data_IF_514547959256
#
_entry.id   IF_514547959256
#
_cell.length_a   1.000
_cell.length_b   1.000
_cell.length_c   1.000
_cell.angle_alpha   90.00
_cell.angle_beta   90.00
_cell.angle_gamma   90.00
#
_symmetry.space_group_name_H-M   'P 1'
#
loop_
_entity.id
_entity.type
_entity.pdbx_description
1 polymer ?
#
# COMPACT_ATOMS: atom_id res chain seq x y z
N UNK A 1 -29.66 15.85 -19.97
CA UNK A 1 -28.21 15.60 -20.32
C UNK A 1 -27.23 16.42 -19.82
N UNK A 2 -27.15 17.53 -19.46
CA UNK A 2 -25.77 18.09 -18.96
C UNK A 2 -25.62 17.38 -17.81
N UNK A 3 -26.61 17.44 -16.40
CA UNK A 3 -25.82 17.14 -15.51
C UNK A 3 -25.70 15.65 -15.45
N UNK A 4 -26.75 14.74 -15.87
CA UNK A 4 -25.61 13.35 -15.46
C UNK A 4 -24.32 12.50 -16.26
N UNK A 5 -23.99 13.50 -17.24
CA UNK A 5 -22.74 13.88 -18.21
C UNK A 5 -22.15 14.08 -16.74
N UNK A 6 -22.41 15.02 -16.58
CA UNK A 6 -20.89 15.86 -15.01
C UNK A 6 -21.75 14.50 -13.89
N UNK A 7 -21.87 14.37 -13.74
CA UNK A 7 -22.22 13.18 -12.27
C UNK A 7 -21.36 12.11 -12.58
N UNK A 8 -21.45 11.38 -14.32
CA UNK A 8 -20.40 10.17 -14.41
C UNK A 8 -19.44 10.58 -14.62
N UNK A 9 -19.20 11.64 -15.36
CA UNK A 9 -17.33 12.20 -15.18
C UNK A 9 -17.13 12.78 -13.26
N UNK A 10 -17.52 13.06 -12.69
CA UNK A 10 -17.19 13.07 -11.19
C UNK A 10 -17.20 11.68 -10.69
N UNK A 11 -18.26 10.80 -10.98
CA UNK A 11 -17.89 9.40 -10.19
C UNK A 11 -16.29 8.43 -11.17
N UNK A 12 -16.07 8.93 -12.26
CA UNK A 12 -14.66 8.10 -13.09
C UNK A 12 -13.46 8.86 -12.38
N UNK A 13 -13.54 10.53 -11.97
CA UNK A 13 -12.76 10.96 -11.49
C UNK A 13 -12.11 10.71 -9.90
N UNK A 14 -13.37 11.11 -9.42
CA UNK A 14 -13.39 9.57 -7.67
C UNK A 14 -12.57 8.46 -8.20
N UNK A 15 -13.38 7.69 -9.07
CA UNK A 15 -12.61 6.45 -8.66
C UNK A 15 -11.24 6.61 -9.43
N UNK A 16 -10.50 7.62 -10.08
CA UNK A 16 -9.09 7.70 -10.72
C UNK A 16 -8.34 8.13 -9.50
N UNK A 17 -8.80 9.07 -8.46
CA UNK A 17 -7.90 9.80 -7.40
C UNK A 17 -8.20 8.22 -6.24
N UNK A 18 -8.93 7.53 -5.92
CA UNK A 18 -8.76 6.57 -5.15
C UNK A 18 -8.02 5.29 -5.69
N UNK A 19 -7.81 5.02 -7.19
CA UNK A 19 -6.89 4.29 -7.63
C UNK A 19 -5.00 4.63 -7.80
N UNK A 20 -5.31 6.53 -7.79
CA UNK A 20 -4.09 6.99 -7.68
C UNK A 20 -3.53 6.81 -5.91
N UNK A 21 -4.47 7.26 -5.13
CA UNK A 21 -4.29 6.99 -3.77
C UNK A 21 -3.43 6.20 -2.99
N UNK A 22 -4.02 4.60 -3.20
CA UNK A 22 -4.17 3.60 -3.12
C UNK A 22 -2.39 3.00 -3.73
N UNK A 23 -2.16 3.51 -4.99
CA UNK A 23 -0.99 3.42 -5.93
C UNK A 23 -0.26 3.98 -5.37
N UNK A 24 0.15 5.61 -4.82
CA UNK A 24 0.81 6.04 -3.66
C UNK A 24 1.04 5.84 -2.58
N UNK A 25 0.06 5.00 -1.75
CA UNK A 25 0.09 4.48 -0.38
C UNK A 25 1.13 3.48 -0.80
N UNK A 26 0.78 2.60 -1.63
CA UNK A 26 1.90 0.64 -2.15
C UNK A 26 3.35 1.62 -3.02
N UNK A 27 3.06 2.54 -2.88
CA UNK A 27 5.05 2.32 -3.47
C UNK A 27 5.40 3.42 -2.19
N UNK A 28 4.70 4.23 -1.32
CA UNK A 28 5.20 4.34 0.28
C UNK A 28 5.76 3.20 1.34
N UNK A 29 5.08 2.11 1.10
CA UNK A 29 4.78 0.50 2.00
C UNK A 29 6.10 0.16 1.15
N UNK A 30 6.13 -0.07 -0.20
CA UNK A 30 7.68 -0.72 -0.60
C UNK A 30 8.56 0.14 0.05
N UNK A 31 8.62 1.01 -0.37
CA UNK A 31 9.87 2.24 0.15
C UNK A 31 10.28 1.79 1.73
N UNK A 32 10.06 1.61 2.71
CA UNK A 32 9.76 1.52 3.97
C UNK A 32 9.99 0.01 4.13
N UNK A 33 9.64 -0.87 3.55
CA UNK A 33 9.70 -2.43 3.73
C UNK A 33 10.88 -3.03 2.87
N UNK A 34 11.62 -1.78 1.90
CA UNK A 34 12.79 -2.27 1.36
C UNK A 34 13.61 -1.38 2.06
N UNK A 35 13.48 -0.38 2.61
CA UNK A 35 14.89 0.57 3.03
C UNK A 35 15.61 0.49 3.57
N UNK A 36 17.15 0.20 3.28
CA UNK A 36 18.47 -0.17 4.04
C UNK A 36 18.51 0.64 5.60
N UNK A 37 18.79 -0.23 6.43
CA UNK A 37 18.80 0.35 7.70
C UNK A 37 20.07 0.69 7.97
N UNK A 38 21.17 -0.25 7.79
CA UNK A 38 22.75 -0.11 8.18
C UNK A 38 23.37 0.96 8.52
N UNK A 39 22.99 1.81 7.51
CA UNK A 39 23.35 3.45 7.63
C UNK A 39 22.46 4.31 8.64
N UNK A 40 21.09 3.70 9.07
CA UNK A 40 20.41 4.84 9.56
C UNK A 40 20.72 4.89 11.30
N UNK A 41 20.71 6.28 11.68
CA UNK A 41 20.62 6.32 13.74
C UNK A 41 19.75 5.41 14.28
N UNK A 42 19.85 5.02 15.89
CA UNK A 42 18.62 4.53 16.11
C UNK A 42 17.46 4.57 16.18
N UNK A 43 16.79 6.29 16.34
CA UNK A 43 15.74 6.59 16.24
C UNK A 43 14.75 6.75 14.81
N UNK A 44 15.86 6.87 13.68
CA UNK A 44 15.28 6.71 12.22
C UNK A 44 14.73 5.23 12.23
N UNK A 45 16.13 3.84 12.28
CA UNK A 45 15.87 2.49 12.95
C UNK A 45 14.31 2.14 13.05
N UNK A 46 13.92 2.85 14.57
CA UNK A 46 13.01 2.38 15.09
C UNK A 46 11.86 2.81 14.42
N UNK A 47 11.76 3.77 13.83
CA UNK A 47 10.28 4.51 12.92
C UNK A 47 10.33 3.47 11.75
N UNK A 48 11.64 3.47 11.04
CA UNK A 48 11.13 2.21 10.03
C UNK A 48 11.00 0.99 10.40
N UNK A 49 11.48 0.27 11.35
CA UNK A 49 10.66 -0.92 12.04
C UNK A 49 9.55 -0.58 12.67
N UNK A 50 8.61 0.13 13.54
CA UNK A 50 7.67 0.30 13.73
C UNK A 50 6.32 0.34 12.56
N UNK A 51 7.18 1.32 11.22
CA UNK A 51 5.92 1.20 9.94
C UNK A 51 6.27 -0.03 9.33
N UNK A 52 7.18 -0.97 9.66
CA UNK A 52 7.26 -2.19 8.69
C UNK A 52 6.51 -2.95 9.35
N UNK A 53 6.25 -3.18 10.95
CA UNK A 53 5.57 -3.76 11.79
C UNK A 53 4.06 -3.59 11.33
N UNK A 54 3.34 -1.88 11.34
CA UNK A 54 1.97 -1.59 10.79
C UNK A 54 1.55 -2.02 9.53
N UNK A 55 2.45 -1.94 8.49
CA UNK A 55 2.50 -2.27 7.04
C UNK A 55 1.85 -3.81 7.27
N UNK A 56 3.00 -4.76 8.26
CA UNK A 56 2.62 -5.97 8.34
C UNK A 56 1.64 -6.70 8.54
N UNK A 57 1.39 -5.60 9.22
CA UNK A 57 -0.44 -6.26 10.70
C UNK A 57 -1.56 -5.80 9.78
N UNK A 58 -1.30 -4.75 8.79
CA UNK A 58 -2.22 -4.44 7.85
C UNK A 58 -2.70 -5.47 6.66
N UNK A 59 -1.07 -5.99 6.01
CA UNK A 59 -1.29 -6.84 4.82
C UNK A 59 -1.93 -8.20 5.77
N UNK A 60 -1.95 -8.80 6.63
CA UNK A 60 -2.21 -9.53 7.64
C UNK A 60 -3.45 -9.59 7.67
N UNK A 61 -4.29 -8.34 8.20
CA UNK A 61 -5.70 -7.97 8.56
C UNK A 61 -6.14 -7.92 7.14
N UNK A 62 -6.02 -7.59 5.79
CA UNK A 62 -6.84 -8.06 4.61
C UNK A 62 -6.80 -9.12 4.15
N UNK A 63 -5.74 -10.55 4.39
CA UNK A 63 -6.14 -11.90 4.05
C UNK A 63 -7.94 -12.15 4.33
N UNK A 64 -8.66 -11.41 4.57
CA UNK A 64 -10.21 -12.20 5.10
C UNK A 64 -10.93 -11.60 4.55
N UNK A 65 -11.07 -10.31 3.44
CA UNK A 65 -11.76 -10.18 2.43
C UNK A 65 -11.51 -9.73 0.70
N UNK A 66 -12.12 -10.30 0.54
CA UNK A 66 -11.86 -10.05 -1.46
C UNK A 66 -11.23 -8.87 -2.12
N UNK A 67 -9.98 -9.04 -2.62
CA UNK A 67 -8.99 -7.92 -3.02
C UNK A 67 -7.35 -8.59 -2.99
N UNK A 68 -7.34 -9.92 -3.39
CA UNK A 68 -6.43 -10.28 -3.88
C UNK A 68 -6.19 -10.08 -5.46
N UNK A 69 -5.40 -8.66 -5.59
CA UNK A 69 -5.08 -8.19 -6.74
C UNK A 69 -3.78 -8.39 -6.59
N UNK A 70 -3.20 -9.96 -7.20
CA UNK A 70 -1.91 -10.25 -7.33
C UNK A 70 -1.09 -10.03 -6.85
N UNK A 71 -0.55 -9.33 -5.76
CA UNK A 71 1.02 -8.48 -5.44
C UNK A 71 1.67 -9.57 -4.27
N UNK A 72 1.00 -10.46 -3.63
CA UNK A 72 1.41 -11.05 -2.29
C UNK A 72 2.19 -12.79 -2.73
N UNK A 73 2.77 -12.72 -3.76
CA UNK A 73 3.57 -14.59 -3.97
C UNK A 73 4.60 -14.57 -4.11
N UNK A 74 5.91 -13.45 -3.47
CA UNK A 74 7.12 -13.23 -3.03
C UNK A 74 7.79 -12.58 -2.42
N UNK A 75 7.27 -12.42 -1.05
CA UNK A 75 7.70 -12.61 -0.17
C UNK A 75 8.09 -13.23 1.02
N UNK A 76 6.78 -14.69 1.19
CA UNK A 76 7.79 -15.31 1.89
C UNK A 76 8.34 -16.28 1.04
N UNK A 77 9.79 -15.95 1.28
CA UNK A 77 10.82 -16.51 1.34
C UNK A 77 10.80 -17.84 2.22
N UNK A 78 10.12 -18.63 1.93
CA UNK A 78 10.03 -20.50 2.76
C UNK A 78 11.19 -21.13 1.66
N UNK A 79 12.55 -21.05 1.96
CA UNK A 79 13.35 -22.15 1.80
C UNK A 79 12.78 -23.29 2.59
N UNK A 80 12.31 -24.23 1.40
CA UNK A 80 12.26 -25.63 1.85
C UNK A 80 13.47 -26.13 1.84
#
# INVERSE_FOLDING_TARGET
MKKERWEKDMMVEQRRLRMDEERLQWEQEQKIMFCDMTTMDDDQRAYVKAKRAKIVKAMSASSSGYGCSVKCRNLTGSVI
#
